data_IF_856995024560
#
_entry.id   IF_856995024560
#
_cell.length_a   1.000
_cell.length_b   1.000
_cell.length_c   1.000
_cell.angle_alpha   90.00
_cell.angle_beta   90.00
_cell.angle_gamma   90.00
#
_symmetry.space_group_name_H-M   'P 1'
#
loop_
_entity.id
_entity.type
_entity.pdbx_description
1 polymer ?
#
# COMPACT_ATOMS: atom_id res chain seq x y z
N UNK A 1 12.64 17.96 -0.99
CA UNK A 1 11.91 16.41 -1.85
C UNK A 1 12.00 15.33 -0.85
N UNK A 2 10.98 15.28 -0.88
CA UNK A 2 11.18 13.88 0.50
C UNK A 2 11.47 12.52 -0.83
N UNK A 3 12.63 11.86 -0.28
CA UNK A 3 12.84 10.56 -0.55
C UNK A 3 12.30 9.31 -0.23
N UNK A 4 11.14 9.47 -0.71
CA UNK A 4 10.45 8.23 -0.88
C UNK A 4 10.42 7.42 -2.06
N UNK A 5 10.74 6.25 -1.91
CA UNK A 5 10.95 5.35 -3.29
C UNK A 5 9.32 5.35 -3.41
N UNK A 6 9.52 5.60 -5.09
CA UNK A 6 8.14 5.36 -5.69
C UNK A 6 8.01 3.97 -6.77
N UNK A 7 6.41 3.95 -6.83
CA UNK A 7 6.52 2.23 -7.73
C UNK A 7 6.83 2.39 -9.38
N UNK A 8 7.44 3.90 -9.93
CA UNK A 8 7.99 3.89 -11.30
C UNK A 8 9.43 3.04 -10.85
N UNK A 9 10.04 2.99 -9.60
CA UNK A 9 11.37 2.41 -9.63
C UNK A 9 11.52 0.73 -9.17
N UNK A 10 10.32 -0.11 -9.13
CA UNK A 10 9.92 -0.81 -9.41
C UNK A 10 8.89 -1.62 -11.01
N UNK A 11 9.38 -2.84 -10.95
CA UNK A 11 8.46 -3.74 -12.07
C UNK A 11 7.16 -3.85 -11.12
N UNK A 12 6.10 -3.48 -12.02
CA UNK A 12 5.06 -3.69 -11.48
C UNK A 12 4.63 -5.45 -11.41
N UNK A 13 5.40 -6.37 -11.86
CA UNK A 13 5.55 -7.62 -11.61
C UNK A 13 6.17 -7.91 -10.45
N UNK A 14 7.11 -7.44 -9.60
CA UNK A 14 7.39 -7.52 -8.47
C UNK A 14 5.70 -7.32 -7.35
N UNK A 15 5.27 -6.37 -7.53
CA UNK A 15 4.21 -6.39 -6.61
C UNK A 15 2.74 -7.34 -7.02
N UNK A 16 3.45 -7.66 -8.35
CA UNK A 16 1.85 -9.14 -9.04
C UNK A 16 2.43 -10.05 -8.11
N UNK A 17 3.87 -10.58 -8.46
CA UNK A 17 4.36 -11.70 -7.72
C UNK A 17 4.21 -12.04 -6.19
N UNK A 18 4.80 -10.32 -5.52
CA UNK A 18 4.54 -10.72 -3.78
C UNK A 18 3.13 -11.09 -3.48
N UNK A 19 2.11 -10.35 -4.10
CA UNK A 19 0.46 -10.68 -3.57
C UNK A 19 -0.37 -11.49 -4.70
N UNK A 20 0.48 -12.20 -5.01
CA UNK A 20 -0.58 -13.68 -6.04
C UNK A 20 -1.10 -14.31 -5.30
N UNK A 21 -0.66 -14.86 -3.79
CA UNK A 21 -1.40 -15.48 -3.03
C UNK A 21 -2.20 -14.85 -2.12
N UNK A 22 -2.53 -13.90 -2.16
CA UNK A 22 -3.32 -13.01 -1.78
C UNK A 22 -4.65 -13.15 -2.54
N UNK A 23 -4.15 -13.37 -3.52
CA UNK A 23 -5.58 -12.67 -4.39
C UNK A 23 -5.30 -11.61 -5.06
N UNK A 24 -4.73 -10.48 -4.77
CA UNK A 24 -4.66 -9.16 -5.02
C UNK A 24 -4.12 -8.73 -6.14
N UNK A 25 -4.37 -8.10 -6.88
CA UNK A 25 -3.92 -7.43 -8.63
C UNK A 25 -3.43 -6.53 -8.64
N UNK A 26 -2.34 -6.02 -8.53
CA UNK A 26 -1.51 -4.85 -8.72
C UNK A 26 -1.81 -4.26 -10.33
N UNK A 27 -2.16 -2.89 -10.74
CA UNK A 27 -2.62 -2.52 -11.85
C UNK A 27 -2.18 -1.27 -12.06
N UNK A 28 -1.38 -0.81 -12.71
CA UNK A 28 -1.02 0.33 -13.30
C UNK A 28 -2.15 1.30 -13.57
N UNK A 29 -2.17 2.63 -13.30
CA UNK A 29 -3.25 3.52 -14.32
C UNK A 29 -2.56 4.56 -15.06
N UNK A 30 -3.13 5.49 -15.88
CA UNK A 30 -2.37 6.31 -16.27
C UNK A 30 -2.01 7.49 -15.31
N UNK A 31 -0.37 8.12 -15.77
CA UNK A 31 -0.32 9.32 -15.22
C UNK A 31 -1.10 10.56 -15.01
N UNK A 32 -1.59 10.58 -16.25
CA UNK A 32 -2.85 11.36 -16.70
C UNK A 32 -3.82 11.70 -15.60
N UNK A 33 -4.38 10.27 -14.71
CA UNK A 33 -5.74 10.13 -14.34
C UNK A 33 -5.47 10.30 -12.44
N UNK A 34 -6.83 10.41 -12.18
CA UNK A 34 -6.69 10.28 -10.84
C UNK A 34 -6.77 9.02 -10.34
N UNK A 35 -5.86 8.21 -9.35
CA UNK A 35 -5.78 7.28 -8.95
C UNK A 35 -7.26 6.48 -8.44
N UNK A 36 -8.24 5.60 -9.33
CA UNK A 36 -9.56 5.17 -8.79
C UNK A 36 -9.25 4.32 -7.05
N UNK A 37 -9.99 4.50 -6.09
CA UNK A 37 -9.89 3.99 -4.82
C UNK A 37 -9.13 4.58 -3.92
N UNK A 38 -8.29 5.42 -4.34
CA UNK A 38 -7.56 6.33 -3.36
C UNK A 38 -8.42 7.04 -2.37
N UNK A 39 -8.12 7.07 -1.07
CA UNK A 39 -8.70 7.77 -0.02
C UNK A 39 -8.75 9.06 0.24
N UNK A 40 -6.99 9.00 0.77
CA UNK A 40 -6.86 10.67 0.51
C UNK A 40 -6.60 11.60 -1.01
N UNK A 41 -6.54 10.99 -1.74
CA UNK A 41 -6.32 11.58 -3.47
C UNK A 41 -4.50 11.28 -3.37
N UNK A 42 -4.65 12.09 -4.77
CA UNK A 42 -3.45 12.38 -5.13
C UNK A 42 -2.39 11.58 -5.87
N UNK A 43 -1.08 11.23 -4.37
CA UNK A 43 -0.26 9.58 -5.50
C UNK A 43 -0.31 8.47 -4.39
N UNK A 44 -1.78 8.59 -3.36
CA UNK A 44 -2.11 7.40 -2.61
C UNK A 44 -2.48 6.45 -3.62
N UNK A 45 -1.90 4.99 -3.47
CA UNK A 45 -2.63 4.21 -3.85
C UNK A 45 -4.11 3.84 -3.60
N UNK A 46 -4.36 3.39 -4.69
CA UNK A 46 -6.21 3.35 -4.62
C UNK A 46 -6.39 1.47 -4.60
N UNK A 47 -7.78 1.42 -3.34
CA UNK A 47 -7.98 -0.02 -3.45
C UNK A 47 -9.57 0.10 -3.78
N UNK A 48 -9.98 -1.31 -4.17
CA UNK A 48 -11.57 -1.26 -5.09
C UNK A 48 -11.47 -2.76 -5.49
N UNK A 49 -12.27 -3.52 -4.94
CA UNK A 49 -12.21 -4.98 -5.09
C UNK A 49 -10.86 -5.54 -4.55
N UNK A 50 -10.47 -6.81 -5.21
CA UNK A 50 -8.98 -6.87 -4.66
C UNK A 50 -8.11 -6.54 -5.85
N UNK A 51 -8.18 -4.97 -6.59
CA UNK A 51 -7.49 -4.10 -7.35
C UNK A 51 -7.16 -3.39 -6.54
N UNK A 52 -5.32 -3.17 -6.76
CA UNK A 52 -4.48 -2.51 -6.28
C UNK A 52 -3.80 -1.59 -7.04
N UNK A 53 -4.72 -0.25 -7.06
CA UNK A 53 -4.35 0.74 -8.01
C UNK A 53 -3.63 1.80 -7.73
N UNK A 54 -1.93 2.23 -8.91
CA UNK A 54 -1.31 2.65 -8.32
C UNK A 54 -0.64 3.24 -9.50
N UNK A 55 -0.50 4.42 -9.15
CA UNK A 55 0.28 5.26 -10.29
C UNK A 55 2.03 5.46 -10.23
N UNK A 56 2.55 5.70 -11.18
CA UNK A 56 4.19 5.91 -11.64
C UNK A 56 4.75 6.74 -10.12
N UNK A 57 4.21 8.01 -9.89
CA UNK A 57 4.60 8.50 -8.41
C UNK A 57 3.92 8.09 -7.33
N UNK A 58 3.31 6.74 -7.21
CA UNK A 58 2.84 6.13 -5.72
C UNK A 58 3.49 5.97 -4.99
N UNK A 59 3.70 6.43 -3.99
CA UNK A 59 4.93 5.36 -3.02
C UNK A 59 4.32 4.05 -2.83
N UNK A 60 5.81 3.59 -2.80
CA UNK A 60 6.03 1.94 -2.67
C UNK A 60 5.34 1.66 -0.92
N UNK A 61 5.27 2.55 -0.32
CA UNK A 61 4.85 1.88 1.17
C UNK A 61 3.09 2.37 0.98
N UNK A 62 2.82 3.24 0.45
CA UNK A 62 1.41 3.19 -0.03
C UNK A 62 0.52 2.16 -0.42
N UNK A 63 1.57 1.79 -1.05
CA UNK A 63 0.84 0.48 -2.38
C UNK A 63 1.10 -0.82 -1.13
N UNK A 64 1.64 -0.88 -0.40
CA UNK A 64 1.77 -2.09 0.62
C UNK A 64 0.73 -1.90 1.81
N UNK A 65 0.48 -0.55 2.30
CA UNK A 65 -0.12 -0.03 3.31
C UNK A 65 -1.72 -0.65 2.87
N UNK A 66 -1.93 -0.05 1.64
CA UNK A 66 -3.53 -0.97 1.07
C UNK A 66 -3.72 -2.12 0.92
N UNK A 67 -2.41 -2.94 0.37
CA UNK A 67 -2.09 -4.35 0.31
C UNK A 67 -2.59 -5.02 1.27
N UNK A 68 -2.14 -4.25 2.28
CA UNK A 68 -2.33 -4.85 3.89
C UNK A 68 -3.60 -4.71 4.06
N UNK A 69 -4.21 -3.73 3.94
CA UNK A 69 -6.01 -3.41 4.98
C UNK A 69 -6.71 -4.72 3.85
N UNK A 70 -6.33 -4.87 2.86
CA UNK A 70 -7.18 -6.07 1.77
C UNK A 70 -6.49 -7.04 2.37
N UNK A 71 -4.77 -7.78 2.81
CA UNK A 71 -5.21 -8.93 3.55
C UNK A 71 -5.95 -9.05 4.89
N UNK A 72 -5.63 -8.05 5.39
CA UNK A 72 -6.71 -8.40 6.79
C UNK A 72 -7.67 -8.00 6.58
N UNK A 73 -9.04 -8.01 5.58
CA UNK A 73 -10.22 -7.88 5.75
C UNK A 73 -10.84 -9.60 5.46
N UNK A 74 -11.43 -9.61 6.15
CA UNK A 74 -12.18 -10.55 5.91
C UNK A 74 -13.18 -10.87 4.23
N UNK A 75 -13.84 -12.31 3.84
CA UNK A 75 -14.04 -12.11 2.69
C UNK A 75 -15.37 -11.06 1.96
N UNK A 76 -16.26 -11.07 3.21
CA UNK A 76 -17.54 -9.96 3.29
C UNK A 76 -16.95 -8.45 3.07
N UNK A 77 -15.89 -8.05 4.04
CA UNK A 77 -15.20 -6.31 3.69
C UNK A 77 -15.10 -6.40 2.12
N UNK A 78 -14.11 -7.36 1.60
CA UNK A 78 -13.23 -7.73 0.01
C UNK A 78 -14.61 -6.87 -0.84
N UNK A 79 -15.84 -7.94 -0.46
CA UNK A 79 -17.13 -7.91 -1.27
C UNK A 79 -17.40 -6.56 -1.97
N UNK A 80 -17.36 -5.50 -0.81
CA UNK A 80 -17.94 -4.40 -0.81
C UNK A 80 -16.55 -3.40 -0.63
N UNK A 81 -15.77 -3.94 -1.53
CA UNK A 81 -14.48 -2.80 -0.88
C UNK A 81 -14.63 -1.63 -1.91
N UNK A 82 -14.76 -0.68 -1.55
CA UNK A 82 -14.41 0.71 -2.47
C UNK A 82 -13.83 1.75 -1.92
N UNK A 83 -12.15 2.04 -1.83
CA UNK A 83 -11.87 3.14 -1.40
C UNK A 83 -11.56 2.85 0.34
N UNK A 84 -12.82 2.73 0.51
CA UNK A 84 -12.88 2.67 2.47
C UNK A 84 -12.13 0.99 2.80
N UNK A 85 -11.28 1.04 3.57
CA UNK A 85 -10.83 -0.12 4.15
C UNK A 85 -11.72 -0.89 5.69
N UNK A 86 -11.83 0.92 6.06
CA UNK A 86 -12.66 0.32 7.84
C UNK A 86 -12.31 -0.39 8.68
N UNK A 87 -10.74 -0.40 8.84
CA UNK A 87 -10.12 -1.04 9.50
C UNK A 87 -10.52 -0.47 10.94
N UNK A 88 -9.76 -1.05 12.07
CA UNK A 88 -9.87 -0.56 13.39
C UNK A 88 -8.50 -1.04 13.89
N UNK A 89 -8.17 -0.09 14.70
CA UNK A 89 -6.80 -0.47 15.50
C UNK A 89 -5.68 -1.53 15.06
N UNK A 90 -6.37 -2.46 15.88
CA UNK A 90 -5.72 -3.77 15.53
C UNK A 90 -5.59 -3.76 14.01
N UNK A 91 -6.31 -4.19 12.99
CA UNK A 91 -6.40 -3.56 11.73
C UNK A 91 -4.41 -3.27 11.55
N UNK A 92 -4.47 -1.70 11.48
CA UNK A 92 -3.61 -1.20 11.50
C UNK A 92 -2.57 -1.09 11.88
N UNK A 93 -2.49 -1.47 13.13
CA UNK A 93 -1.12 -2.29 13.61
C UNK A 93 -0.43 -3.72 12.43
N UNK A 94 -1.12 -4.29 12.29
CA UNK A 94 -1.30 -5.36 11.66
C UNK A 94 -0.68 -5.29 10.37
N UNK A 95 -1.44 -3.83 9.56
CA UNK A 95 -0.76 -3.70 8.42
C UNK A 95 0.28 -3.10 8.51
N UNK A 96 0.64 -2.05 9.36
CA UNK A 96 2.09 -1.63 9.20
C UNK A 96 3.07 -2.92 9.87
N UNK A 97 2.64 -4.21 10.21
CA UNK A 97 3.43 -4.71 10.60
C UNK A 97 4.07 -5.70 9.04
N UNK A 98 2.82 -6.05 8.19
CA UNK A 98 2.84 -6.71 7.20
C UNK A 98 3.62 -6.30 5.88
N UNK A 99 3.64 -4.75 5.82
CA UNK A 99 4.33 -3.90 4.59
C UNK A 99 5.96 -3.62 5.13
N UNK A 100 6.38 -4.13 6.39
CA UNK A 100 7.74 -3.82 6.31
C UNK A 100 8.19 -5.30 6.47
N UNK A 101 7.67 -6.27 6.64
CA UNK A 101 7.68 -7.70 6.43
C UNK A 101 7.91 -8.03 4.67
N UNK A 102 7.50 -7.39 4.21
CA UNK A 102 6.95 -7.43 2.38
C UNK A 102 7.89 -6.25 1.78
N UNK A 103 8.70 -5.17 2.50
CA UNK A 103 9.47 -4.60 2.15
C UNK A 103 10.48 -5.37 1.70
N UNK A 104 11.03 -6.24 2.71
CA UNK A 104 12.45 -7.16 2.75
C UNK A 104 12.54 -7.86 1.44
N UNK A 105 11.21 -8.35 0.88
CA UNK A 105 11.26 -8.98 -0.67
C UNK A 105 11.01 -7.90 -2.27
N UNK A 106 11.05 -7.16 -1.97
CA UNK A 106 10.96 -5.70 -2.92
C UNK A 106 12.24 -5.15 -3.25
N UNK A 107 12.52 -5.23 -4.27
CA UNK A 107 13.76 -4.38 -4.45
C UNK A 107 13.90 -2.71 -4.23
N UNK A 108 15.07 -2.24 -3.51
CA UNK A 108 15.32 -1.14 -3.15
C UNK A 108 14.52 -0.46 -1.81
N UNK A 109 13.86 -1.32 -1.71
CA UNK A 109 12.56 -1.16 -0.09
C UNK A 109 13.56 -1.50 0.86
N UNK A 110 13.03 -2.71 1.14
CA UNK A 110 13.80 -3.16 2.30
C UNK A 110 13.41 -2.88 3.90
N UNK A 111 13.63 -3.09 5.00
CA UNK A 111 13.04 -2.47 5.88
C UNK A 111 13.13 -1.14 6.45
N UNK A 112 14.84 -0.52 6.16
CA UNK A 112 15.24 0.67 6.81
C UNK A 112 14.40 1.48 5.87
N UNK A 113 14.54 1.52 4.79
CA UNK A 113 13.42 2.31 3.96
C UNK A 113 12.65 2.62 3.98
N UNK A 114 11.62 1.51 4.15
CA UNK A 114 9.96 1.43 4.74
C UNK A 114 9.71 2.41 5.99
N UNK A 115 10.82 2.22 7.03
CA UNK A 115 10.63 3.02 8.15
C UNK A 115 10.60 4.64 7.67
N UNK A 116 12.35 4.81 6.95
CA UNK A 116 12.31 6.33 6.74
C UNK A 116 11.45 6.61 5.71
N UNK A 117 10.45 6.07 4.50
CA UNK A 117 9.71 6.77 4.02
C UNK A 117 8.48 7.05 4.49
N UNK A 118 7.73 6.17 5.97
CA UNK A 118 7.34 6.39 6.45
C UNK A 118 6.82 7.70 7.11
N UNK A 119 7.97 8.05 7.99
CA UNK A 119 8.40 8.93 8.05
C UNK A 119 8.64 10.42 7.90
N UNK A 120 9.15 10.04 6.58
CA UNK A 120 9.02 11.66 5.76
C UNK A 120 7.27 11.38 5.12
N UNK A 121 6.50 10.79 4.86
CA UNK A 121 5.22 10.56 4.34
C UNK A 121 4.14 11.72 5.76
N UNK A 122 4.95 11.32 7.05
CA UNK A 122 4.02 11.65 7.70
C UNK A 122 3.51 10.68 9.02
N UNK A 123 3.28 9.39 8.09
CA UNK A 123 2.61 8.48 8.83
C UNK A 123 3.66 7.82 10.16
N UNK A 124 3.29 7.96 11.23
CA UNK A 124 4.35 7.07 12.39
C UNK A 124 3.37 6.79 12.69
N UNK A 125 3.01 5.09 12.92
CA UNK A 125 2.48 4.48 13.95
C UNK A 125 3.59 4.21 14.95
N UNK A 126 3.66 4.99 15.99
CA UNK A 126 4.07 4.82 17.26
C UNK A 126 3.13 3.69 18.15
N UNK A 127 3.73 2.78 19.18
CA UNK A 127 2.99 2.14 20.37
C UNK A 127 2.73 3.45 21.24
N UNK A 128 1.23 3.88 21.08
CA UNK A 128 1.17 4.87 22.12
C UNK A 128 0.95 6.21 21.67
N UNK A 129 1.40 6.56 20.55
CA UNK A 129 0.52 8.08 19.78
C UNK A 129 -0.37 8.42 18.94
N UNK A 130 -1.44 7.53 19.09
CA UNK A 130 -2.65 7.95 18.61
C UNK A 130 -3.66 8.30 19.77
#
# INVERSE_FOLDING_TARGET
MSDVLRCAALALSELQSLFASYGLKPESVSDDSAIPGSFWGDEEAGLIDNRLLIRADTPVHSALHEAGHYVCMDAQRRAGLHTNAGGDYDEENGVCYLQILWAEALPGMGRERMFTDMDAWGYSFRLGSA
#
